data_IF_052508220613
#
_entry.id   IF_052508220613
#
_cell.length_a   1.000
_cell.length_b   1.000
_cell.length_c   1.000
_cell.angle_alpha   90.00
_cell.angle_beta   90.00
_cell.angle_gamma   90.00
#
_symmetry.space_group_name_H-M   'P 1'
#
loop_
_entity.id
_entity.type
_entity.pdbx_description
1 polymer ?
#
# COMPACT_ATOMS: atom_id res chain seq x y z
N UNK A 1 4.63 -22.82 -17.54
CA UNK A 1 3.42 -21.42 -17.82
C UNK A 1 2.05 -21.35 -16.39
N UNK A 2 2.38 -20.48 -15.96
CA UNK A 2 1.84 -20.60 -14.61
C UNK A 2 2.32 -19.08 -13.82
N UNK A 3 1.14 -18.78 -15.34
CA UNK A 3 1.13 -16.95 -14.89
C UNK A 3 -0.19 -16.27 -15.73
N UNK A 4 -1.17 -16.61 -15.27
CA UNK A 4 -2.10 -15.95 -15.94
C UNK A 4 -3.61 -15.81 -15.45
N UNK A 5 -4.38 -17.09 -14.76
CA UNK A 5 -4.88 -17.25 -14.06
C UNK A 5 -5.35 -16.66 -12.50
N UNK A 6 -3.93 -16.51 -12.03
CA UNK A 6 -4.01 -15.66 -10.37
C UNK A 6 -4.15 -14.25 -10.46
N UNK A 7 -3.14 -13.77 -11.29
CA UNK A 7 -2.79 -12.40 -11.49
C UNK A 7 -4.31 -11.85 -12.14
N UNK A 8 -5.01 -12.67 -12.94
CA UNK A 8 -6.28 -11.79 -13.74
C UNK A 8 -7.13 -11.84 -12.51
N UNK A 9 -7.56 -12.99 -11.36
CA UNK A 9 -8.30 -13.10 -10.79
C UNK A 9 -7.69 -11.92 -9.45
N UNK A 10 -6.70 -11.72 -9.17
CA UNK A 10 -6.68 -10.50 -8.02
C UNK A 10 -6.57 -9.21 -8.68
N UNK A 11 -6.27 -8.65 -9.88
CA UNK A 11 -7.06 -7.69 -10.94
C UNK A 11 -8.52 -6.88 -10.69
N UNK A 12 -9.09 -8.63 -11.12
CA UNK A 12 -10.36 -8.26 -10.72
C UNK A 12 -11.29 -7.98 -9.30
N UNK A 13 -10.45 -8.81 -8.42
CA UNK A 13 -10.89 -8.54 -7.16
C UNK A 13 -10.35 -7.48 -6.53
N UNK A 14 -9.47 -6.77 -6.79
CA UNK A 14 -8.67 -5.11 -6.79
C UNK A 14 -10.19 -4.35 -7.46
N UNK A 15 -10.13 -4.33 -8.40
CA UNK A 15 -11.44 -3.72 -8.79
C UNK A 15 -12.50 -3.28 -8.51
N UNK A 16 -12.91 -4.48 -7.87
CA UNK A 16 -14.42 -4.92 -7.02
C UNK A 16 -13.73 -3.71 -5.95
N UNK A 17 -12.90 -4.07 -5.18
CA UNK A 17 -12.87 -2.54 -3.86
C UNK A 17 -12.54 -2.23 -4.06
N UNK A 18 -11.75 -1.16 -5.10
CA UNK A 18 -11.59 0.14 -5.80
C UNK A 18 -12.70 0.64 -5.82
N UNK A 19 -13.82 0.18 -6.60
CA UNK A 19 -15.14 1.03 -7.04
C UNK A 19 -15.64 0.87 -5.04
N UNK A 20 -16.15 0.26 -4.39
CA UNK A 20 -16.26 -0.05 -2.73
C UNK A 20 -15.67 1.09 -2.34
N UNK A 21 -14.59 1.52 -2.33
CA UNK A 21 -13.62 2.21 -1.97
C UNK A 21 -14.20 3.62 -2.44
N UNK A 22 -14.52 3.96 -3.84
CA UNK A 22 -14.26 5.16 -4.01
C UNK A 22 -15.62 5.44 -4.26
N UNK A 23 -16.85 4.34 -3.97
CA UNK A 23 -18.25 4.95 -4.24
C UNK A 23 -18.49 5.24 -2.29
N UNK A 24 -17.94 4.74 -1.57
CA UNK A 24 -17.62 5.22 -0.03
C UNK A 24 -16.99 6.65 0.20
N UNK A 25 -16.13 7.13 -0.44
CA UNK A 25 -15.27 8.39 -0.42
C UNK A 25 -16.33 9.66 -1.49
N UNK A 26 -16.90 9.23 -2.19
CA UNK A 26 -17.95 9.77 -3.25
C UNK A 26 -19.44 9.88 -2.42
N UNK A 27 -19.77 9.15 -1.67
CA UNK A 27 -20.89 9.47 -0.75
C UNK A 27 -21.09 9.59 0.90
N UNK A 28 -19.91 10.28 1.23
CA UNK A 28 -18.99 10.41 2.14
C UNK A 28 -19.85 9.19 3.81
N UNK A 29 -19.78 8.12 3.32
CA UNK A 29 -20.42 7.48 4.08
C UNK A 29 -19.29 6.61 5.08
N UNK A 30 -19.09 5.97 6.14
CA UNK A 30 -18.26 5.11 6.13
C UNK A 30 -18.10 3.31 6.01
N UNK A 31 -17.45 3.14 5.27
CA UNK A 31 -17.17 1.94 5.01
C UNK A 31 -15.88 1.63 5.83
N UNK A 32 -16.14 0.03 6.79
CA UNK A 32 -14.51 -0.39 7.31
C UNK A 32 -14.24 -1.37 5.86
N UNK A 33 -12.71 -1.60 6.05
CA UNK A 33 -11.84 -2.25 4.85
C UNK A 33 -11.38 -3.38 5.42
N UNK A 34 -10.86 -4.34 5.48
CA UNK A 34 -10.21 -5.34 5.95
C UNK A 34 -8.89 -5.08 5.79
N UNK A 35 -7.57 -5.94 6.16
CA UNK A 35 -6.05 -5.29 5.70
C UNK A 35 -5.84 -5.77 4.51
N UNK A 36 -6.26 -6.89 3.59
CA UNK A 36 -6.01 -7.57 2.56
C UNK A 36 -7.13 -6.51 1.55
N UNK A 37 -7.89 -6.39 1.97
CA UNK A 37 -8.83 -5.90 1.12
C UNK A 37 -8.01 -3.84 0.52
N UNK A 38 -7.17 -3.51 2.09
CA UNK A 38 -6.60 -2.08 1.88
C UNK A 38 -5.42 -2.88 0.84
N UNK A 39 -4.76 -3.52 1.00
CA UNK A 39 -3.83 -4.47 0.40
C UNK A 39 -4.09 -4.32 -1.08
N UNK A 40 -5.30 -4.85 -1.73
CA UNK A 40 -5.69 -5.06 -3.08
C UNK A 40 -6.07 -3.68 -3.16
N UNK A 41 -6.43 -2.40 -2.63
CA UNK A 41 -7.06 -1.36 -3.15
C UNK A 41 -5.79 -0.47 -3.26
N UNK A 42 -4.89 0.05 -2.07
CA UNK A 42 -3.52 0.29 -2.52
C UNK A 42 -2.29 -0.04 -3.63
N UNK A 43 -2.55 -1.17 -3.64
CA UNK A 43 -1.57 -2.39 -4.40
C UNK A 43 -2.27 -1.59 -6.36
N UNK A 44 -3.83 -1.57 -6.61
CA UNK A 44 -4.04 -1.01 -7.68
C UNK A 44 -4.31 0.17 -7.75
N UNK A 45 -3.93 0.97 -6.98
CA UNK A 45 -3.55 2.40 -7.01
C UNK A 45 -1.83 2.48 -7.14
N UNK A 46 -1.29 2.08 -7.00
CA UNK A 46 0.81 2.18 -6.74
C UNK A 46 0.70 1.76 -8.79
N UNK A 47 0.34 0.39 -9.02
CA UNK A 47 -0.06 0.32 -9.97
C UNK A 47 -0.20 0.53 -11.41
N UNK A 48 -1.27 1.64 -10.97
CA UNK A 48 -1.94 2.87 -11.90
C UNK A 48 -1.65 4.22 -11.84
N UNK A 49 -0.24 4.21 -11.16
CA UNK A 49 0.78 5.27 -11.03
C UNK A 49 -0.41 6.31 -10.05
N UNK A 50 -1.74 6.47 -9.31
CA UNK A 50 -2.22 7.24 -8.68
C UNK A 50 -1.55 7.17 -7.58
N UNK A 51 -0.49 7.86 -7.28
CA UNK A 51 0.11 8.09 -5.65
C UNK A 51 -0.29 8.79 -4.79
N UNK A 52 -1.53 9.89 -5.41
CA UNK A 52 -2.01 10.61 -4.00
C UNK A 52 -2.96 9.65 -3.78
N UNK A 53 -3.85 8.59 -4.36
CA UNK A 53 -4.83 8.34 -3.86
C UNK A 53 -4.73 6.87 -3.59
N UNK A 54 -3.75 6.26 -4.02
CA UNK A 54 -2.46 5.22 -2.51
C UNK A 54 -2.07 5.28 -1.63
N UNK A 55 -1.97 7.20 -1.69
CA UNK A 55 -1.60 7.59 -0.33
C UNK A 55 -2.59 7.79 0.53
N UNK A 56 -3.82 8.45 0.58
CA UNK A 56 -4.59 8.58 1.09
C UNK A 56 -5.48 7.06 1.45
N UNK A 57 -5.36 6.01 0.77
CA UNK A 57 -5.87 5.00 0.75
C UNK A 57 -5.14 4.28 1.86
N UNK A 58 -3.78 4.27 2.08
CA UNK A 58 -3.18 3.56 2.89
C UNK A 58 -3.11 4.42 4.34
N UNK A 59 -3.43 5.97 4.82
CA UNK A 59 -3.90 7.22 5.47
C UNK A 59 -4.71 6.25 6.35
N UNK A 60 -5.62 6.13 5.46
CA UNK A 60 -6.91 5.25 6.12
C UNK A 60 -6.89 4.21 6.94
N UNK A 61 -6.15 3.65 5.90
CA UNK A 61 -6.04 1.46 6.39
C UNK A 61 -5.51 2.01 7.56
N UNK A 62 -4.16 2.10 7.99
CA UNK A 62 -3.33 2.48 9.50
C UNK A 62 -4.20 3.13 10.31
N UNK A 63 -5.30 4.43 10.03
CA UNK A 63 -6.10 4.48 10.93
C UNK A 63 -7.60 3.55 11.35
N UNK A 64 -7.68 2.90 10.41
CA UNK A 64 -8.83 1.43 10.66
C UNK A 64 -8.08 0.67 11.65
N UNK A 65 -6.91 -0.02 10.76
CA UNK A 65 -6.01 -1.02 11.61
C UNK A 65 -4.69 -0.38 12.50
N UNK A 66 -4.76 0.59 13.57
CA UNK A 66 -3.95 0.75 13.97
C UNK A 66 -2.59 -0.42 14.22
N UNK A 67 -1.32 -0.19 14.21
CA UNK A 67 0.04 -1.28 14.29
C UNK A 67 -0.44 -2.60 13.48
N UNK A 68 -0.82 -2.50 12.34
CA UNK A 68 -0.83 -3.49 11.36
C UNK A 68 0.56 -3.56 10.42
N UNK A 69 1.60 -4.21 10.41
CA UNK A 69 2.76 -4.19 10.21
C UNK A 69 2.70 -3.75 8.87
N UNK A 70 1.77 -4.98 8.06
CA UNK A 70 1.23 -5.10 6.97
C UNK A 70 1.24 -3.79 6.22
N UNK A 71 0.51 -2.83 6.93
CA UNK A 71 0.28 -1.69 6.26
C UNK A 71 0.71 -0.48 6.47
N UNK A 72 1.62 -0.70 7.78
CA UNK A 72 2.98 0.32 7.97
C UNK A 72 3.87 -0.12 6.45
N UNK A 73 4.29 -1.12 6.18
CA UNK A 73 5.32 -1.44 5.05
C UNK A 73 4.71 -0.92 3.99
N UNK A 74 3.27 -1.08 4.08
CA UNK A 74 2.78 -0.49 2.69
C UNK A 74 3.03 1.26 2.31
N UNK A 75 2.34 1.43 3.64
CA UNK A 75 3.20 3.24 3.63
C UNK A 75 4.02 3.96 3.14
N UNK A 76 5.47 2.86 3.70
CA UNK A 76 7.04 3.03 3.11
C UNK A 76 6.48 3.32 2.11
N UNK A 77 5.91 2.07 1.18
CA UNK A 77 5.87 1.87 0.08
C UNK A 77 5.80 2.56 -0.52
N UNK A 78 4.36 3.73 -0.42
CA UNK A 78 3.84 4.51 -0.73
C UNK A 78 4.48 5.77 -1.29
N UNK A 79 5.15 5.86 0.11
CA UNK A 79 6.36 7.06 0.58
C UNK A 79 7.23 7.08 -0.65
N UNK A 80 7.32 6.09 -0.80
CA UNK A 80 8.81 6.06 -1.74
C UNK A 80 9.02 6.23 -3.54
N UNK A 81 7.32 5.72 -3.80
CA UNK A 81 7.05 6.14 -5.55
C UNK A 81 6.14 7.46 -5.05
N UNK A 82 6.14 8.47 -4.14
CA UNK A 82 5.80 9.62 -4.39
C UNK A 82 7.40 10.35 -3.94
N UNK A 83 8.65 9.98 -3.90
CA UNK A 83 10.01 10.42 -4.22
C UNK A 83 9.80 10.94 -2.62
N UNK A 84 9.28 10.67 -1.76
CA UNK A 84 9.44 10.84 -0.36
C UNK A 84 10.31 9.51 0.40
N UNK A 85 11.43 9.50 -0.26
CA UNK A 85 12.34 8.35 0.15
C UNK A 85 12.72 8.78 2.00
N UNK A 86 12.87 9.99 2.24
CA UNK A 86 13.17 10.59 3.58
C UNK A 86 12.68 10.11 4.57
N UNK A 87 11.53 10.32 4.32
CA UNK A 87 9.70 10.11 4.84
C UNK A 87 9.79 8.51 5.12
N UNK A 88 10.14 8.21 4.23
CA UNK A 88 10.23 6.21 4.13
C UNK A 88 11.18 5.87 5.12
N UNK A 89 12.32 6.00 5.04
CA UNK A 89 12.94 6.24 5.91
C UNK A 89 13.05 6.32 7.33
N UNK A 90 12.78 7.34 7.52
CA UNK A 90 12.50 7.73 9.17
C UNK A 90 11.29 6.85 9.57
N UNK A 91 10.05 6.45 8.93
CA UNK A 91 8.93 6.05 9.31
C UNK A 91 9.71 4.59 9.60
N UNK A 92 10.15 4.02 8.62
CA UNK A 92 10.92 2.78 9.07
C UNK A 92 11.37 2.42 10.10
N UNK A 93 12.47 3.84 10.12
CA UNK A 93 13.21 3.64 11.57
C UNK A 93 12.35 3.60 12.86
N UNK A 94 11.41 4.22 12.81
CA UNK A 94 10.63 3.94 13.97
C UNK A 94 10.43 2.95 14.40
N UNK A 95 10.08 2.22 13.07
CA UNK A 95 9.35 1.04 13.62
C UNK A 95 10.60 -0.37 13.79
N UNK A 96 11.47 -0.07 14.08
CA UNK A 96 12.62 -0.83 14.44
C UNK A 96 12.90 -2.59 14.86
N UNK A 97 11.52 -2.53 15.42
CA UNK A 97 11.88 -3.91 16.15
C UNK A 97 11.48 -5.05 15.78
N UNK A 98 11.04 -5.32 14.19
CA UNK A 98 10.90 -6.16 13.35
C UNK A 98 11.34 -6.74 12.24
N UNK A 99 12.08 -7.95 12.39
CA UNK A 99 13.04 -8.56 11.17
C UNK A 99 12.75 -8.34 9.76
N UNK A 100 11.72 -7.60 9.95
CA UNK A 100 10.71 -7.58 8.48
C UNK A 100 11.42 -6.02 7.47
N UNK A 101 11.41 -4.91 8.74
CA UNK A 101 11.89 -3.91 7.90
C UNK A 101 13.48 -3.86 7.17
N UNK A 102 14.17 -4.80 7.88
CA UNK A 102 15.46 -5.13 6.69
C UNK A 102 15.10 -5.37 5.04
N UNK A 103 14.46 -6.13 5.29
CA UNK A 103 14.02 -6.57 3.83
C UNK A 103 13.32 -6.00 3.16
N UNK A 104 12.47 -4.98 3.64
CA UNK A 104 12.18 -3.19 3.09
C UNK A 104 12.87 -2.38 2.66
N UNK A 105 14.44 -2.09 3.70
CA UNK A 105 15.08 -1.34 3.34
C UNK A 105 16.22 -2.11 2.28
N UNK A 106 16.02 -2.99 2.00
CA UNK A 106 16.92 -3.83 1.14
C UNK A 106 16.69 -3.42 -0.32
N UNK A 107 14.77 -3.79 -0.58
CA UNK A 107 14.79 -3.18 -1.33
C UNK A 107 14.89 -1.61 -2.20
N UNK A 108 14.36 -0.83 -1.20
CA UNK A 108 14.48 0.29 -1.23
C UNK A 108 16.16 0.51 -1.33
N UNK A 109 17.31 0.42 -1.29
CA UNK A 109 18.37 0.24 -1.72
C UNK A 109 18.23 -0.04 -2.84
N UNK A 110 18.07 -0.96 -3.38
CA UNK A 110 17.72 -1.65 -4.90
C UNK A 110 17.54 -0.34 -5.79
N UNK A 111 15.90 -0.21 -5.54
CA UNK A 111 15.64 0.70 -6.14
C UNK A 111 16.32 2.05 -6.35
N UNK A 112 16.84 2.87 -5.30
CA UNK A 112 17.36 3.58 -5.14
C UNK A 112 19.10 3.84 -6.01
N UNK A 113 19.86 2.30 -6.15
CA UNK A 113 21.30 2.73 -6.92
C UNK A 113 20.78 1.66 -8.14
N UNK A 114 19.68 1.84 -9.03
CA UNK A 114 19.47 1.32 -10.41
C UNK A 114 18.76 2.44 -10.97
N UNK A 115 18.91 3.70 -10.54
CA UNK A 115 18.20 4.74 -11.26
C UNK A 115 18.94 5.95 -11.01
#
# INVERSE_FOLDING_TARGET
MKGNSDEFFNKKEAEIYVIRYENMKKNNVKHYFDIFEFELIIDYYVYEDKVKEAFEAVELACAQHPNSIELEMKKAQVFLKKGQAVNALNFLSSIEETRIVKKVLFCIQLECFFN
#
